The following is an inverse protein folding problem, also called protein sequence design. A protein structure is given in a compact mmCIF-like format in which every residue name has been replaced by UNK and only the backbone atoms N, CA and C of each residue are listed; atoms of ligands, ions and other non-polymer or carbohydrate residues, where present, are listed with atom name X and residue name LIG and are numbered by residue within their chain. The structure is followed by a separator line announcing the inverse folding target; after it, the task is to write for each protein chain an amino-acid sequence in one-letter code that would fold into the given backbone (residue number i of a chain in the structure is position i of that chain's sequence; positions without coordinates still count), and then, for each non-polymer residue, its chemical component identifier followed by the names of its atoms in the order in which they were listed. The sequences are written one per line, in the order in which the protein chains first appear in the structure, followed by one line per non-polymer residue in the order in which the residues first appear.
data_IF_233116105064
#
_entry.id   IF_233116105064
#
_cell.length_a   1.000
_cell.length_b   1.000
_cell.length_c   1.000
_cell.angle_alpha   90.00
_cell.angle_beta   90.00
_cell.angle_gamma   90.00
#
_symmetry.space_group_name_H-M   'P 1'
#
loop_
_entity.id
_entity.type
_entity.pdbx_description
1 polymer ?
#
# COMPACT_ATOMS: atom_id res chain seq x y z
N UNK A 1 -0.11 -19.79 -14.25
CA UNK A 1 0.56 -18.62 -15.02
C UNK A 1 1.68 -18.20 -13.98
N UNK A 2 2.94 -17.96 -14.04
CA UNK A 2 3.87 -17.93 -12.93
C UNK A 2 4.09 -16.14 -13.93
N UNK A 3 3.94 -15.06 -12.78
CA UNK A 3 3.85 -13.42 -12.93
C UNK A 3 5.01 -12.46 -12.24
N UNK A 4 5.65 -12.22 -12.63
CA UNK A 4 6.86 -11.13 -11.72
C UNK A 4 5.20 -10.12 -11.79
N UNK A 5 5.14 -9.34 -10.44
CA UNK A 5 4.52 -8.57 -9.67
C UNK A 5 5.72 -7.53 -9.07
N UNK A 6 5.53 -6.04 -9.53
CA UNK A 6 5.71 -5.28 -8.82
C UNK A 6 4.71 -4.42 -8.34
N UNK A 7 5.35 -4.00 -6.85
CA UNK A 7 4.39 -3.25 -5.80
C UNK A 7 5.38 -1.92 -5.16
N UNK A 8 4.77 -0.88 -4.48
CA UNK A 8 5.33 0.32 -3.80
C UNK A 8 4.50 0.05 -2.19
N UNK A 9 5.75 0.48 -1.51
CA UNK A 9 5.43 0.21 -0.02
C UNK A 9 4.92 1.47 0.12
N UNK A 10 3.88 1.67 1.33
CA UNK A 10 3.79 2.96 1.62
C UNK A 10 5.18 3.58 2.36
N UNK A 11 5.82 3.01 2.46
CA UNK A 11 7.06 3.99 2.66
C UNK A 11 8.20 4.24 1.27
N UNK A 12 7.53 4.01 0.37
CA UNK A 12 8.30 4.65 -0.94
C UNK A 12 8.97 3.40 -1.63
N UNK A 13 9.19 2.07 -0.91
CA UNK A 13 10.11 1.11 -1.56
C UNK A 13 9.46 0.17 -2.67
N UNK A 14 10.19 0.34 -3.37
CA UNK A 14 9.68 -0.75 -4.64
C UNK A 14 9.94 -2.16 -3.96
N UNK A 15 9.15 -3.06 -4.59
CA UNK A 15 8.90 -4.78 -4.27
C UNK A 15 8.36 -5.20 -5.90
N UNK A 16 9.67 -6.22 -5.50
CA UNK A 16 9.46 -7.25 -7.05
C UNK A 16 9.18 -8.71 -6.17
N UNK A 17 8.03 -9.20 -6.46
CA UNK A 17 7.78 -10.82 -6.19
C UNK A 17 8.21 -11.56 -7.39
N UNK A 18 8.88 -12.79 -7.94
CA UNK A 18 9.56 -13.53 -8.67
C UNK A 18 9.06 -14.91 -8.48
N UNK A 19 8.63 -15.58 -9.03
CA UNK A 19 8.91 -17.21 -9.14
C UNK A 19 10.77 -17.41 -9.00
N UNK A 20 10.83 -18.79 -8.06
CA UNK A 20 11.99 -19.18 -7.77
C UNK A 20 12.91 -19.19 -8.89
N UNK A 21 12.79 -19.59 -10.18
CA UNK A 21 13.50 -19.97 -11.41
C UNK A 21 13.45 -18.70 -12.31
N UNK A 22 13.16 -17.59 -12.12
CA UNK A 22 13.15 -16.42 -12.62
C UNK A 22 14.38 -15.51 -12.37
N UNK A 23 15.51 -15.55 -14.00
CA UNK A 23 16.72 -14.71 -13.66
C UNK A 23 17.05 -13.67 -13.21
N UNK A 24 18.23 -13.25 -12.54
CA UNK A 24 18.25 -11.75 -12.20
C UNK A 24 17.52 -10.42 -13.61
N UNK A 25 18.19 -11.05 -14.84
CA UNK A 25 18.49 -10.05 -15.94
C UNK A 25 17.13 -9.75 -16.27
N UNK A 26 15.94 -10.82 -15.99
CA UNK A 26 14.48 -11.21 -16.31
C UNK A 26 13.86 -10.04 -15.53
N UNK A 27 14.30 -9.92 -14.08
CA UNK A 27 14.04 -9.22 -12.99
C UNK A 27 13.90 -7.76 -13.43
N UNK A 28 15.52 -7.16 -13.84
CA UNK A 28 15.88 -6.20 -14.20
C UNK A 28 15.46 -5.54 -15.39
N UNK A 29 15.27 -6.26 -16.38
CA UNK A 29 14.48 -5.42 -17.43
C UNK A 29 12.95 -5.28 -16.94
N UNK A 30 12.29 -6.47 -16.02
CA UNK A 30 10.96 -6.11 -15.94
C UNK A 30 11.01 -5.12 -15.05
N UNK A 31 12.14 -4.46 -14.16
CA UNK A 31 11.92 -3.04 -13.35
C UNK A 31 12.21 -2.16 -14.42
N UNK A 32 13.26 -2.38 -15.43
CA UNK A 32 13.39 -1.26 -16.93
C UNK A 32 12.14 -0.81 -16.89
N UNK A 33 11.87 -1.85 -17.71
CA UNK A 33 10.19 -1.44 -18.49
C UNK A 33 9.42 -0.60 -17.44
N UNK A 34 9.10 -1.21 -16.63
CA UNK A 34 7.90 -0.40 -15.05
C UNK A 34 8.51 1.32 -14.72
N UNK A 35 9.89 1.25 -15.08
CA UNK A 35 10.46 2.54 -14.56
C UNK A 35 9.79 3.74 -14.64
N UNK A 36 8.68 4.28 -15.51
CA UNK A 36 8.23 5.17 -15.68
C UNK A 36 7.23 5.01 -15.04
N UNK A 37 6.29 3.65 -14.80
CA UNK A 37 5.02 3.76 -14.19
C UNK A 37 5.62 4.08 -12.41
N UNK A 38 6.66 3.09 -11.80
CA UNK A 38 7.10 3.23 -10.24
C UNK A 38 7.28 5.12 -9.98
N UNK A 39 8.04 5.55 -11.36
CA UNK A 39 8.45 7.03 -10.81
C UNK A 39 7.13 7.69 -10.27
N UNK A 40 6.28 7.69 -11.57
CA UNK A 40 4.55 8.06 -11.08
C UNK A 40 4.16 7.90 -10.17
N UNK A 41 4.12 6.35 -9.62
CA UNK A 41 3.48 5.81 -8.54
C UNK A 41 4.32 6.18 -7.34
N UNK A 42 5.25 6.45 -7.20
CA UNK A 42 5.80 7.03 -5.78
C UNK A 42 5.81 8.64 -6.14
N UNK A 43 5.65 9.30 -7.31
CA UNK A 43 5.25 10.81 -7.02
C UNK A 43 3.45 11.19 -6.36
N UNK A 44 2.92 9.88 -7.00
CA UNK A 44 1.37 10.30 -6.40
C UNK A 44 1.36 9.49 -4.82
N UNK A 45 2.13 9.08 -4.66
CA UNK A 45 2.30 8.44 -2.79
C UNK A 45 3.11 9.51 -1.80
N UNK A 46 3.89 10.35 -3.40
CA UNK A 46 4.55 11.54 -2.22
C UNK A 46 3.84 12.63 -1.87
N UNK A 47 3.04 13.08 -3.14
CA UNK A 47 1.76 13.84 -2.83
C UNK A 47 0.53 13.28 -2.06
N UNK A 48 0.42 12.38 -2.10
CA UNK A 48 -0.81 11.73 -1.43
C UNK A 48 -0.67 12.66 0.43
N UNK A 49 -1.47 13.43 0.59
CA UNK A 49 -1.86 14.06 1.92
C UNK A 49 -1.55 12.99 3.14
N UNK A 50 -1.21 12.96 4.36
CA UNK A 50 -1.22 12.28 5.25
C UNK A 50 -2.41 11.92 5.46
N UNK A 51 -2.38 10.49 5.79
CA UNK A 51 -3.77 9.84 6.40
C UNK A 51 -4.29 10.74 7.83
N UNK A 52 -5.70 10.64 7.37
CA UNK A 52 -5.65 11.97 8.31
C UNK A 52 -5.55 11.48 9.40
N UNK A 53 -5.20 11.89 10.62
CA UNK A 53 -4.82 11.16 12.35
C UNK A 53 -6.86 10.87 12.29
N UNK A 54 -6.84 9.50 12.58
CA UNK A 54 -8.46 9.35 12.61
C UNK A 54 -8.93 9.74 14.26
N UNK A 55 -9.35 11.09 14.33
CA UNK A 55 -9.95 11.35 15.58
C UNK A 55 -11.27 10.65 15.93
N UNK A 56 -11.22 9.51 16.69
CA UNK A 56 -11.54 8.72 16.68
C UNK A 56 -12.49 9.14 18.16
N UNK A 57 -13.29 10.13 18.25
CA UNK A 57 -14.47 10.54 18.88
C UNK A 57 -14.92 9.19 20.14
N UNK A 58 -14.87 9.60 21.27
CA UNK A 58 -15.91 8.83 22.06
C UNK A 58 -17.33 8.98 22.04
N UNK A 59 -17.74 7.92 22.09
CA UNK A 59 -19.56 8.06 21.69
C UNK A 59 -19.69 7.97 20.25
N UNK A 60 -18.51 8.16 19.24
CA UNK A 60 -19.27 7.78 17.85
C UNK A 60 -19.63 6.17 17.37
N UNK A 61 -20.71 6.68 16.54
CA UNK A 61 -21.60 4.91 16.09
C UNK A 61 -21.24 4.83 15.39
N UNK A 62 -20.04 3.76 15.00
CA UNK A 62 -19.25 2.83 13.89
C UNK A 62 -20.85 1.42 13.58
N UNK A 63 -20.72 1.38 12.25
CA UNK A 63 -21.26 -0.24 11.67
C UNK A 63 -20.46 -1.02 12.22
N UNK A 64 -20.64 -2.17 12.36
CA UNK A 64 -19.70 -3.57 12.35
C UNK A 64 -20.47 -4.50 11.74
N UNK A 65 -20.65 -4.89 10.76
CA UNK A 65 -21.63 -6.21 10.63
C UNK A 65 -22.96 -5.93 10.88
N UNK A 66 -22.99 -4.38 10.40
CA UNK A 66 -24.25 -4.30 10.37
C UNK A 66 -25.56 -3.80 11.82
N UNK A 67 -24.28 -3.56 12.62
CA UNK A 67 -24.58 -3.34 14.32
C UNK A 67 -24.19 -1.92 14.47
N UNK A 68 -24.86 -0.83 15.09
CA UNK A 68 -24.17 0.08 16.00
C UNK A 68 -23.50 0.03 17.13
N UNK A 69 -22.31 0.14 16.89
CA UNK A 69 -21.54 0.03 18.41
C UNK A 69 -20.86 1.56 18.72
N UNK A 70 -21.07 1.82 19.87
CA UNK A 70 -20.53 3.14 20.32
C UNK A 70 -18.89 2.85 20.39
N UNK A 71 -18.19 3.69 19.74
CA UNK A 71 -16.60 3.83 19.88
C UNK A 71 -16.20 3.82 21.49
N UNK A 72 -15.49 3.44 21.62
CA UNK A 72 -15.01 3.52 23.21
C UNK A 72 -13.01 3.42 22.74
N UNK A 73 -12.75 4.82 22.61
CA UNK A 73 -11.24 4.87 22.49
C UNK A 73 -10.57 4.77 24.08
N UNK A 74 -9.97 3.86 24.23
CA UNK A 74 -8.85 3.56 25.71
C UNK A 74 -8.24 4.26 25.05
N UNK A 75 -7.42 5.42 25.08
CA UNK A 75 -6.49 6.27 24.82
C UNK A 75 -5.67 6.22 26.13
N UNK A 76 -4.72 5.35 26.34
CA UNK A 76 -3.76 5.13 27.34
C UNK A 76 -2.48 5.94 27.30
#
# INVERSE_FOLDING_TARGET
MKYLRLRITPSGTVRVSAPWKTSWAEIENFVQQHQGWIKAKQAELAARPAPPVAEFMDGENHYLWGHAYALATHVK
#
